data_IF_358602205233
#
_entry.id   IF_358602205233
#
_cell.length_a   1.000
_cell.length_b   1.000
_cell.length_c   1.000
_cell.angle_alpha   90.00
_cell.angle_beta   90.00
_cell.angle_gamma   90.00
#
_symmetry.space_group_name_H-M   'P 1'
#
loop_
_entity.id
_entity.type
_entity.pdbx_description
1 polymer ?
#
# COMPACT_ATOMS: atom_id res chain seq x y z
N UNK A 1 47.14 10.90 -13.63
CA UNK A 1 48.11 11.59 -13.31
C UNK A 1 48.04 12.68 -13.47
N UNK A 2 47.29 13.54 -13.39
CA UNK A 2 46.61 15.02 -13.91
C UNK A 2 46.07 15.75 -12.28
N UNK A 3 47.54 16.63 -12.01
CA UNK A 3 47.60 16.93 -11.01
C UNK A 3 46.37 18.70 -11.63
N UNK A 4 45.54 19.30 -11.14
CA UNK A 4 45.00 20.58 -11.25
C UNK A 4 46.07 21.62 -10.23
N UNK A 5 46.71 22.00 -10.59
CA UNK A 5 46.98 23.43 -10.03
C UNK A 5 46.20 24.43 -9.57
N UNK A 6 45.92 24.39 -8.31
CA UNK A 6 45.15 25.66 -7.79
C UNK A 6 45.45 26.99 -7.74
N UNK A 7 45.86 27.85 -8.16
CA UNK A 7 46.25 28.97 -8.79
C UNK A 7 45.65 29.52 -7.54
N UNK A 8 46.58 30.36 -6.02
CA UNK A 8 45.56 31.17 -4.82
C UNK A 8 46.36 32.12 -4.75
N UNK A 9 45.34 33.12 -6.17
CA UNK A 9 46.03 34.57 -6.07
C UNK A 9 44.26 35.06 -7.07
N UNK A 10 43.26 35.50 -6.18
CA UNK A 10 42.80 36.62 -6.45
C UNK A 10 41.32 36.76 -5.09
N UNK A 11 41.33 37.48 -4.59
CA UNK A 11 40.79 38.18 -3.65
C UNK A 11 39.94 39.37 -4.00
N UNK A 12 38.91 39.60 -4.11
CA UNK A 12 38.42 40.55 -5.09
C UNK A 12 38.31 41.80 -3.34
N UNK A 13 38.62 43.12 -3.82
CA UNK A 13 38.29 43.85 -2.57
C UNK A 13 36.80 43.50 -2.05
N UNK A 14 36.79 44.37 -0.44
CA UNK A 14 35.48 44.32 0.18
C UNK A 14 34.86 45.74 -0.23
N UNK A 15 33.64 45.38 -1.24
CA UNK A 15 32.64 46.27 -1.16
C UNK A 15 31.52 46.11 -1.68
N UNK A 16 30.75 44.76 -1.55
CA UNK A 16 29.45 44.38 -1.80
C UNK A 16 28.96 43.29 -0.66
N UNK A 17 28.28 44.37 -0.01
CA UNK A 17 27.42 43.91 0.92
C UNK A 17 25.96 43.73 0.64
N UNK A 18 25.68 43.64 -0.63
CA UNK A 18 24.28 43.91 -1.07
C UNK A 18 23.72 41.94 -1.69
N UNK A 19 24.93 40.89 -1.56
CA UNK A 19 24.38 39.60 -2.24
C UNK A 19 24.21 38.57 -1.23
N UNK A 20 23.92 38.88 -0.23
CA UNK A 20 24.26 37.51 0.73
C UNK A 20 22.54 37.68 1.72
N UNK A 21 21.94 38.28 0.85
CA UNK A 21 20.55 37.60 1.58
C UNK A 21 19.42 36.82 0.66
N UNK A 22 20.27 36.50 -0.02
CA UNK A 22 19.82 35.41 -1.20
C UNK A 22 20.02 33.41 -0.67
N UNK A 23 21.43 33.66 -0.13
CA UNK A 23 21.57 31.97 -0.10
C UNK A 23 21.34 31.43 1.25
N UNK A 24 21.43 32.42 2.36
CA UNK A 24 20.37 32.09 3.78
C UNK A 24 18.98 31.80 3.67
N UNK A 25 17.88 32.80 2.56
CA UNK A 25 16.77 32.42 2.45
C UNK A 25 16.58 31.35 1.42
N UNK A 26 17.61 30.81 0.13
CA UNK A 26 17.51 29.26 0.14
C UNK A 26 17.55 28.20 0.32
N UNK A 27 18.83 28.31 1.44
CA UNK A 27 19.00 27.57 2.43
C UNK A 27 17.93 27.47 3.86
N UNK A 28 16.91 28.31 4.61
CA UNK A 28 16.14 28.07 5.02
C UNK A 28 15.02 27.53 4.60
N UNK A 29 14.55 27.64 2.67
CA UNK A 29 13.27 27.88 2.48
C UNK A 29 13.50 25.95 1.87
N UNK A 30 14.89 25.47 1.84
CA UNK A 30 15.05 24.41 1.23
C UNK A 30 15.17 22.85 2.87
N UNK A 31 15.40 23.53 3.81
CA UNK A 31 15.37 23.27 5.48
C UNK A 31 14.17 23.16 6.00
N UNK A 32 13.38 24.13 5.62
CA UNK A 32 12.21 23.89 5.87
C UNK A 32 11.32 22.98 4.66
N UNK A 33 11.48 22.54 4.05
CA UNK A 33 10.41 21.41 3.22
C UNK A 33 11.28 20.27 3.36
N UNK A 34 12.48 20.23 3.51
CA UNK A 34 13.10 18.77 3.90
C UNK A 34 12.88 18.14 5.35
N UNK A 35 12.12 18.83 6.20
CA UNK A 35 11.51 18.31 8.05
C UNK A 35 10.40 17.54 7.39
N UNK A 36 9.11 18.28 7.09
CA UNK A 36 8.18 17.51 6.79
C UNK A 36 7.77 16.20 5.93
N UNK A 37 9.04 16.06 5.27
CA UNK A 37 9.56 15.17 4.32
C UNK A 37 9.34 13.73 4.61
N UNK A 38 10.87 14.00 6.11
CA UNK A 38 11.23 12.98 6.91
C UNK A 38 10.43 12.39 7.30
N UNK A 39 9.72 13.56 8.42
CA UNK A 39 8.87 13.01 9.08
C UNK A 39 7.73 12.25 8.39
N UNK A 40 6.85 12.20 7.44
CA UNK A 40 6.54 11.48 6.40
C UNK A 40 7.40 10.25 6.31
N UNK A 41 8.04 10.11 6.22
CA UNK A 41 8.71 8.62 5.34
C UNK A 41 9.16 8.36 7.23
N UNK A 42 9.71 8.81 7.99
CA UNK A 42 9.90 8.03 9.35
C UNK A 42 8.79 7.28 9.78
N UNK A 43 6.79 7.88 9.44
CA UNK A 43 6.18 7.15 9.66
C UNK A 43 6.24 5.89 9.12
N UNK A 44 6.75 5.66 8.49
CA UNK A 44 6.95 3.86 7.92
C UNK A 44 7.43 3.22 8.88
N UNK A 45 7.66 1.90 9.23
CA UNK A 45 7.82 0.78 9.24
C UNK A 45 9.91 0.52 8.72
N UNK A 46 9.18 0.97 7.74
CA UNK A 46 10.66 0.77 6.66
C UNK A 46 11.66 1.59 6.91
N UNK A 47 11.51 2.89 7.53
CA UNK A 47 12.18 3.85 7.80
C UNK A 47 12.65 4.30 8.74
N UNK A 48 12.35 3.50 10.00
CA UNK A 48 11.82 4.09 11.25
C UNK A 48 13.05 4.01 12.46
N UNK A 49 13.94 2.96 11.70
CA UNK A 49 15.49 3.12 12.04
C UNK A 49 16.39 3.98 11.43
N UNK A 50 16.13 4.29 10.26
CA UNK A 50 17.30 5.57 9.49
C UNK A 50 17.02 6.57 10.21
N UNK A 51 18.70 7.35 10.32
CA UNK A 51 19.27 8.54 10.26
C UNK A 51 18.44 9.86 9.52
N UNK A 52 18.49 10.90 9.90
CA UNK A 52 18.21 11.89 9.54
C UNK A 52 19.02 11.94 7.79
N UNK A 53 20.07 12.02 8.17
CA UNK A 53 21.20 11.90 7.53
C UNK A 53 21.08 10.87 5.71
N UNK A 54 20.64 9.43 6.38
CA UNK A 54 20.19 8.20 5.69
C UNK A 54 19.08 8.98 4.46
N UNK A 55 17.84 9.29 5.42
CA UNK A 55 16.84 9.72 4.32
C UNK A 55 17.15 11.21 3.65
N UNK A 56 17.95 12.05 3.75
CA UNK A 56 18.08 12.67 3.56
C UNK A 56 18.99 12.58 1.69
N UNK A 57 20.40 11.28 1.98
CA UNK A 57 20.58 10.71 1.09
C UNK A 57 19.28 10.03 0.36
N UNK A 58 18.70 9.32 0.26
CA UNK A 58 17.13 9.05 -0.32
C UNK A 58 16.75 9.92 -0.86
N UNK A 59 16.40 11.59 -0.43
CA UNK A 59 15.71 12.20 -1.29
C UNK A 59 16.62 13.15 -1.91
N UNK A 60 18.02 12.69 -2.18
CA UNK A 60 18.48 13.12 -3.15
C UNK A 60 18.86 12.24 -4.27
N UNK A 61 18.33 11.12 -4.43
CA UNK A 61 17.44 9.96 -5.56
C UNK A 61 16.40 10.49 -6.16
N UNK A 62 16.58 9.94 -7.23
CA UNK A 62 14.99 10.61 -8.47
C UNK A 62 13.79 10.08 -7.29
N UNK A 63 13.11 10.89 -7.43
CA UNK A 63 11.69 11.04 -6.23
C UNK A 63 10.95 12.11 -6.46
N UNK A 64 9.45 11.26 -6.37
CA UNK A 64 8.53 12.53 -6.61
C UNK A 64 7.59 12.21 -5.38
N UNK A 65 6.35 13.30 -4.86
CA UNK A 65 5.37 13.61 -4.17
C UNK A 65 3.91 13.93 -4.62
N UNK A 66 3.47 13.35 -4.39
CA UNK A 66 2.20 13.72 -5.72
C UNK A 66 0.85 13.88 -4.58
N UNK A 67 0.38 14.42 -4.36
CA UNK A 67 -1.27 14.88 -3.74
C UNK A 67 -2.41 14.69 -4.64
N UNK A 68 -3.60 13.85 -4.10
CA UNK A 68 -4.36 12.68 -4.57
C UNK A 68 -5.79 13.37 -4.31
N UNK A 69 -7.02 13.62 -5.09
CA UNK A 69 -8.10 14.28 -4.20
C UNK A 69 -9.10 12.40 -4.44
N UNK A 70 -10.01 12.69 -4.26
CA UNK A 70 -10.98 11.39 -3.64
C UNK A 70 -11.43 11.23 -5.09
N UNK A 71 -11.25 9.88 -5.45
CA UNK A 71 -11.92 8.95 -6.54
C UNK A 71 -10.66 8.80 -7.51
N UNK A 72 -9.22 10.05 -7.41
CA UNK A 72 -8.20 10.35 -8.52
C UNK A 72 -7.65 8.77 -8.37
N UNK A 73 -7.10 8.07 -9.89
CA UNK A 73 -6.37 7.16 -10.46
C UNK A 73 -4.96 7.27 -9.65
N UNK A 74 -4.67 6.56 -8.87
CA UNK A 74 -3.22 6.63 -8.36
C UNK A 74 -2.60 5.18 -9.15
N UNK A 75 -2.89 3.93 -9.42
CA UNK A 75 -2.47 3.05 -10.42
C UNK A 75 -3.29 2.33 -11.01
N UNK A 76 -2.84 1.88 -12.82
CA UNK A 76 -3.96 1.39 -13.37
C UNK A 76 -3.37 -0.28 -13.16
N UNK A 77 -4.17 -0.71 -13.57
CA UNK A 77 -4.04 -2.55 -13.76
C UNK A 77 -3.61 -2.26 -15.20
N UNK A 78 -2.15 -3.40 -15.16
CA UNK A 78 -1.18 -3.85 -16.59
C UNK A 78 -0.17 -2.32 -16.39
N UNK A 79 -0.02 -1.41 -15.23
CA UNK A 79 1.02 -0.78 -15.10
C UNK A 79 2.69 -1.47 -15.03
N UNK A 80 3.64 -1.40 -15.24
CA UNK A 80 4.94 -1.56 -14.44
C UNK A 80 4.90 -0.90 -13.50
N UNK A 81 5.35 -1.44 -12.38
CA UNK A 81 5.93 -0.81 -10.99
C UNK A 81 6.89 -0.51 -10.73
N UNK A 82 7.63 0.68 -11.00
CA UNK A 82 9.04 1.02 -11.10
C UNK A 82 9.25 2.07 -10.19
N UNK A 83 8.70 2.06 -9.22
CA UNK A 83 8.67 3.17 -8.10
C UNK A 83 8.29 2.39 -6.70
N UNK A 84 8.85 2.24 -5.38
CA UNK A 84 8.42 2.47 -4.51
C UNK A 84 7.37 3.14 -4.14
N UNK A 85 6.10 2.52 -3.64
CA UNK A 85 4.75 3.75 -3.53
C UNK A 85 4.71 3.77 -2.63
N UNK A 86 4.73 5.15 -1.59
CA UNK A 86 4.29 4.97 0.20
C UNK A 86 3.22 6.15 -0.38
N UNK A 87 2.04 5.42 0.33
CA UNK A 87 0.66 5.87 0.53
C UNK A 87 1.00 6.96 2.00
N UNK A 88 1.66 8.50 2.30
CA UNK A 88 1.96 8.74 3.42
C UNK A 88 0.59 9.34 4.50
N UNK A 89 -0.67 9.90 3.69
CA UNK A 89 -1.77 10.17 3.52
C UNK A 89 -3.06 9.76 3.12
N UNK A 90 -4.17 9.11 3.95
CA UNK A 90 -5.09 8.76 3.39
C UNK A 90 -5.67 7.29 3.26
N UNK A 91 -6.49 7.19 2.26
CA UNK A 91 -6.71 5.48 2.25
C UNK A 91 -7.06 5.51 0.91
N UNK A 92 -6.38 4.60 0.08
CA UNK A 92 -6.32 3.77 -1.35
C UNK A 92 -7.33 2.77 -1.36
N UNK A 93 -8.19 2.48 -2.09
CA UNK A 93 -9.33 1.60 -2.56
C UNK A 93 -8.35 0.67 -3.99
N UNK A 94 -8.13 -0.49 -3.58
CA UNK A 94 -8.30 -1.37 -4.78
C UNK A 94 -9.18 -2.10 -5.79
N UNK A 95 -9.51 -1.80 -6.48
CA UNK A 95 -10.13 -2.72 -7.64
C UNK A 95 -9.70 -3.67 -8.78
N UNK A 96 -10.66 -4.94 -9.13
CA UNK A 96 -10.19 -5.42 -10.20
C UNK A 96 -11.61 -5.48 -11.06
N UNK A 97 -11.27 -5.86 -12.16
CA UNK A 97 -12.35 -6.01 -13.29
C UNK A 97 -12.49 -7.43 -13.05
N UNK A 98 -14.44 -7.44 -12.52
CA UNK A 98 -15.04 -8.73 -12.62
C UNK A 98 -15.36 -9.21 -13.93
N UNK A 99 -15.34 -10.68 -14.08
CA UNK A 99 -16.00 -11.01 -15.68
C UNK A 99 -17.44 -10.50 -16.25
N UNK A 100 -18.21 -9.64 -15.43
CA UNK A 100 -19.41 -9.22 -15.64
C UNK A 100 -19.25 -8.03 -15.95
N UNK A 101 -18.32 -7.18 -16.33
CA UNK A 101 -17.87 -5.50 -16.13
C UNK A 101 -18.08 -5.02 -14.48
N UNK A 102 -18.33 -5.74 -13.73
CA UNK A 102 -18.36 -5.50 -12.72
C UNK A 102 -17.11 -4.78 -11.66
N UNK A 103 -16.90 -3.75 -11.43
CA UNK A 103 -15.47 -4.01 -10.60
C UNK A 103 -15.36 -4.44 -9.11
N UNK A 104 -14.91 -5.08 -8.55
CA UNK A 104 -15.24 -5.77 -7.16
C UNK A 104 -13.90 -5.07 -6.45
N UNK A 105 -14.11 -4.34 -5.48
CA UNK A 105 -13.01 -4.18 -4.19
C UNK A 105 -12.57 -4.90 -3.81
N UNK A 106 -11.25 -5.11 -3.81
CA UNK A 106 -10.14 -6.37 -2.99
C UNK A 106 -9.75 -5.84 -1.48
N UNK A 107 -9.28 -4.28 -1.91
CA UNK A 107 -9.06 -4.51 -0.14
C UNK A 107 -9.24 -2.70 -0.29
N UNK A 108 -8.92 -1.99 0.68
CA UNK A 108 -8.55 -0.54 1.93
C UNK A 108 -7.07 -0.59 2.17
N UNK A 109 -6.75 -0.05 1.70
CA UNK A 109 -5.08 0.47 1.89
C UNK A 109 -5.11 1.61 2.70
N UNK A 110 -4.65 1.72 4.13
CA UNK A 110 -4.90 3.25 5.17
C UNK A 110 -3.51 3.52 5.34
N UNK A 111 -3.08 4.86 5.23
CA UNK A 111 -1.57 5.21 5.32
C UNK A 111 -1.25 5.22 7.09
N UNK A 112 0.05 4.94 7.05
CA UNK A 112 0.82 4.94 6.19
C UNK A 112 1.37 3.53 5.62
N UNK A 113 1.42 3.65 4.75
CA UNK A 113 1.26 2.20 3.88
C UNK A 113 2.36 2.13 2.48
N UNK A 114 2.74 0.95 2.23
CA UNK A 114 3.27 0.86 0.91
C UNK A 114 2.56 0.15 0.37
N UNK A 115 2.18 0.60 -1.17
CA UNK A 115 1.29 -0.05 -2.32
C UNK A 115 2.01 -0.44 -3.11
N UNK A 116 1.68 -2.08 -3.79
CA UNK A 116 2.09 -3.14 -4.15
C UNK A 116 3.51 -3.52 -4.23
N UNK A 117 3.85 -3.39 -2.84
CA UNK A 117 5.45 -3.98 -2.38
C UNK A 117 5.99 -5.45 -2.79
N UNK A 118 5.01 -5.91 -3.68
CA UNK A 118 5.34 -7.72 -4.37
C UNK A 118 5.54 -7.55 -5.05
N UNK A 119 5.28 -5.98 -6.17
CA UNK A 119 5.65 -6.20 -7.93
C UNK A 119 6.52 -5.37 -8.25
N UNK A 120 7.35 -4.64 -6.63
CA UNK A 120 8.28 -3.86 -7.17
C UNK A 120 9.80 -4.26 -7.60
N UNK A 121 10.42 -5.50 -7.32
CA UNK A 121 11.36 -6.49 -7.72
C UNK A 121 10.55 -7.81 -8.24
N UNK A 122 9.33 -7.70 -8.74
CA UNK A 122 9.46 -9.25 -9.43
C UNK A 122 9.64 -9.23 -10.91
N UNK A 123 10.01 -10.30 -11.19
CA UNK A 123 10.23 -10.34 -12.92
C UNK A 123 9.31 -9.85 -13.69
N UNK A 124 7.94 -10.16 -13.71
CA UNK A 124 7.19 -9.82 -14.19
C UNK A 124 6.58 -8.24 -12.92
N UNK A 125 6.36 -7.23 -13.34
CA UNK A 125 6.48 -6.20 -12.49
C UNK A 125 4.77 -5.66 -12.70
N UNK A 126 4.21 -6.22 -13.61
CA UNK A 126 3.27 -5.68 -13.90
C UNK A 126 2.06 -5.17 -12.24
N UNK A 127 1.00 -4.68 -12.07
CA UNK A 127 -0.22 -4.16 -11.10
C UNK A 127 -1.02 -4.74 -11.71
N UNK A 128 -1.89 -6.14 -10.88
CA UNK A 128 -3.23 -6.56 -11.49
C UNK A 128 -4.24 -5.99 -11.37
N UNK A 129 -4.36 -4.65 -10.43
CA UNK A 129 -5.88 -4.02 -9.95
C UNK A 129 -5.44 -2.67 -10.63
N UNK A 130 -6.30 -2.35 -10.65
CA UNK A 130 -6.33 -0.54 -10.12
C UNK A 130 -6.69 0.13 -8.80
N UNK A 131 -5.79 1.33 -8.46
CA UNK A 131 -5.84 1.76 -7.02
C UNK A 131 -6.50 2.93 -7.15
N UNK A 132 -7.50 3.38 -6.47
CA UNK A 132 -8.01 5.00 -6.66
C UNK A 132 -7.84 5.26 -5.16
N UNK A 133 -7.28 6.58 -5.25
CA UNK A 133 -7.96 7.58 -3.46
C UNK A 133 -9.30 7.33 -3.37
N UNK A 134 -9.64 6.63 -1.90
CA UNK A 134 -10.69 6.32 -1.54
C UNK A 134 -11.25 8.18 -0.77
N UNK A 135 -10.00 8.45 -0.02
CA UNK A 135 -9.93 9.39 0.92
C UNK A 135 -8.94 10.96 0.10
N UNK A 136 -9.02 12.22 0.21
CA UNK A 136 -7.72 13.06 -0.41
C UNK A 136 -6.43 12.31 0.37
N UNK A 137 -5.21 12.61 -0.36
CA UNK A 137 -3.91 11.70 0.00
C UNK A 137 -2.84 12.38 -0.23
N UNK A 138 -1.71 11.85 -0.37
CA UNK A 138 -0.50 11.87 -0.73
C UNK A 138 0.31 10.74 -0.79
N UNK A 139 1.16 10.76 -1.86
CA UNK A 139 2.03 9.20 -2.37
C UNK A 139 3.10 9.54 -2.67
N UNK A 140 4.06 9.40 -2.10
CA UNK A 140 5.61 9.41 -2.51
C UNK A 140 5.85 8.41 -3.79
N UNK A 141 6.63 8.36 -4.48
CA UNK A 141 7.01 7.37 -5.49
C UNK A 141 8.70 7.84 -5.59
N UNK A 142 9.12 6.71 -4.89
CA UNK A 142 11.39 6.40 -5.28
C UNK A 142 11.34 5.85 -6.17
N UNK A 143 12.14 6.14 -7.22
CA UNK A 143 12.47 4.84 -7.74
C UNK A 143 13.01 3.69 -7.30
N UNK A 144 13.09 2.49 -8.47
CA UNK A 144 12.98 1.48 -8.01
C UNK A 144 14.59 1.32 -8.01
N UNK A 145 15.36 1.41 -8.83
CA UNK A 145 16.58 1.32 -8.84
C UNK A 145 17.59 2.21 -7.92
N UNK A 146 17.46 3.62 -7.60
CA UNK A 146 17.68 4.31 -6.08
C UNK A 146 17.23 3.73 -4.94
N UNK A 147 15.80 3.20 -4.87
CA UNK A 147 15.53 2.75 -3.56
C UNK A 147 16.22 1.15 -3.76
N UNK A 148 16.66 0.31 -4.44
CA UNK A 148 17.31 -0.67 -4.43
C UNK A 148 18.86 -0.46 -4.04
N UNK A 149 19.75 0.45 -4.43
CA UNK A 149 21.02 0.94 -4.29
C UNK A 149 21.33 1.20 -2.70
N UNK A 150 20.28 2.42 -2.44
CA UNK A 150 19.44 2.76 -0.91
C UNK A 150 20.19 1.67 -0.02
N UNK A 151 19.22 0.67 -0.18
CA UNK A 151 18.86 -0.82 0.67
C UNK A 151 20.35 -1.58 0.59
N UNK A 152 20.85 -1.14 -0.14
CA UNK A 152 22.48 -2.02 -0.20
C UNK A 152 23.34 -1.44 0.67
N UNK A 153 23.44 0.39 0.51
CA UNK A 153 23.70 1.21 1.64
C UNK A 153 23.66 1.19 2.90
N UNK A 154 22.06 0.19 3.47
CA UNK A 154 21.49 0.74 4.62
C UNK A 154 21.03 -0.67 4.73
N UNK A 155 21.55 -1.83 5.06
CA UNK A 155 21.39 -3.41 5.12
C UNK A 155 20.08 -3.49 6.20
N UNK A 156 19.63 -2.42 6.95
CA UNK A 156 18.34 -2.18 8.29
C UNK A 156 17.27 -2.35 7.35
N UNK A 157 17.63 -1.30 6.08
CA UNK A 157 16.11 -0.57 5.78
C UNK A 157 15.91 -2.49 4.72
N UNK A 158 16.95 -2.88 4.02
CA UNK A 158 16.86 -4.09 3.21
C UNK A 158 16.23 -5.29 4.04
N UNK A 159 16.38 -5.68 5.81
CA UNK A 159 16.17 -6.25 6.50
C UNK A 159 14.00 -5.81 6.62
N UNK A 160 14.17 -4.40 7.11
CA UNK A 160 12.63 -4.26 7.51
C UNK A 160 11.72 -4.00 5.74
N UNK A 161 12.25 -4.15 4.78
CA UNK A 161 11.63 -4.54 3.48
C UNK A 161 11.37 -6.11 3.32
N UNK A 162 12.00 -6.67 3.62
CA UNK A 162 12.03 -8.11 3.50
C UNK A 162 11.06 -8.60 4.64
N UNK A 163 10.99 -7.59 6.02
CA UNK A 163 9.89 -7.96 7.03
C UNK A 163 8.60 -7.75 6.25
N UNK A 164 8.28 -6.51 5.91
CA UNK A 164 7.31 -6.41 5.32
C UNK A 164 6.84 -6.79 4.13
N UNK A 165 7.41 -7.47 3.03
CA UNK A 165 7.20 -8.53 1.95
C UNK A 165 6.60 -10.14 3.15
N UNK A 166 7.64 -10.59 3.45
CA UNK A 166 7.01 -11.63 4.87
C UNK A 166 6.04 -11.56 5.39
N UNK A 167 5.47 -10.39 5.97
CA UNK A 167 4.22 -10.21 6.86
C UNK A 167 3.16 -10.04 5.63
N UNK A 168 3.45 -9.28 4.54
CA UNK A 168 2.08 -9.60 3.89
C UNK A 168 2.09 -11.48 2.85
N UNK A 169 3.02 -12.10 2.75
CA UNK A 169 3.00 -12.78 2.57
C UNK A 169 2.74 -14.19 3.24
N UNK A 170 2.49 -13.77 4.43
CA UNK A 170 1.84 -14.17 5.91
C UNK A 170 0.34 -14.40 5.99
N UNK A 171 0.17 -13.00 5.65
CA UNK A 171 -1.46 -12.37 5.77
C UNK A 171 -2.50 -13.60 4.35
N UNK A 172 -1.61 -13.29 3.42
CA UNK A 172 -2.05 -13.69 2.29
C UNK A 172 -2.33 -15.15 2.57
N UNK A 173 -1.25 -16.19 3.57
CA UNK A 173 -1.01 -17.67 3.45
C UNK A 173 -2.05 -17.76 4.14
N UNK A 174 -2.17 -16.74 5.19
CA UNK A 174 -3.63 -16.99 5.91
C UNK A 174 -5.15 -16.82 5.52
N UNK A 175 -5.29 -15.90 4.61
CA UNK A 175 -6.10 -15.77 4.11
C UNK A 175 -6.83 -16.67 3.21
N UNK A 176 -5.53 -17.54 2.31
CA UNK A 176 -6.20 -18.86 1.56
C UNK A 176 -6.32 -19.85 2.51
N UNK A 177 -6.24 -20.24 3.60
CA UNK A 177 -6.15 -20.85 4.80
C UNK A 177 -7.17 -20.91 4.82
N UNK A 178 -7.72 -19.81 4.94
CA UNK A 178 -8.77 -19.21 5.57
C UNK A 178 -9.89 -19.84 4.68
N UNK A 179 -9.76 -19.84 3.33
CA UNK A 179 -10.81 -20.05 2.28
C UNK A 179 -10.19 -21.62 2.15
N UNK A 180 -9.48 -22.67 1.87
CA UNK A 180 -9.38 -23.87 1.92
C UNK A 180 -9.52 -24.68 3.19
N UNK A 181 -9.26 -24.06 3.66
CA UNK A 181 -9.46 -25.22 5.01
C UNK A 181 -11.09 -25.21 5.86
N UNK A 182 -11.69 -24.13 5.73
CA UNK A 182 -13.24 -23.92 5.68
C UNK A 182 -13.66 -24.21 5.14
N UNK A 183 -14.60 -25.59 5.07
CA UNK A 183 -15.42 -26.06 4.24
C UNK A 183 -16.71 -25.12 3.82
N UNK A 184 -17.68 -24.90 2.88
CA UNK A 184 -18.01 -24.11 2.79
C UNK A 184 -19.19 -23.82 3.74
N UNK A 185 -19.21 -24.83 4.61
CA UNK A 185 -20.58 -25.07 5.91
C UNK A 185 -19.57 -24.13 7.00
N UNK A 186 -18.32 -23.96 7.11
CA UNK A 186 -18.08 -23.18 7.66
C UNK A 186 -18.05 -21.20 7.79
N UNK A 187 -18.07 -21.40 6.50
CA UNK A 187 -18.34 -19.95 5.61
C UNK A 187 -19.34 -19.62 6.04
N UNK A 188 -20.63 -20.36 5.75
CA UNK A 188 -21.99 -20.34 5.98
C UNK A 188 -22.06 -19.49 7.40
N UNK A 189 -21.47 -20.45 8.31
CA UNK A 189 -21.49 -20.52 9.61
C UNK A 189 -20.97 -18.96 10.19
N UNK A 190 -19.97 -19.15 9.51
CA UNK A 190 -19.05 -17.25 9.88
C UNK A 190 -19.44 -16.25 9.04
N UNK A 191 -20.84 -16.12 8.14
CA UNK A 191 -21.24 -15.48 7.21
C UNK A 191 -22.23 -15.10 8.12
N UNK A 192 -23.05 -15.49 8.70
CA UNK A 192 -24.30 -15.44 9.75
C UNK A 192 -23.57 -14.55 11.08
N UNK A 193 -22.32 -15.28 11.65
CA UNK A 193 -22.19 -14.93 12.35
C UNK A 193 -21.55 -13.23 12.55
N UNK A 194 -21.24 -12.59 11.35
CA UNK A 194 -20.50 -11.62 11.05
C UNK A 194 -21.34 -10.86 10.09
N UNK A 195 -22.27 -11.13 9.99
CA UNK A 195 -23.71 -10.36 9.50
C UNK A 195 -25.29 -10.48 10.00
N UNK A 196 -25.11 -11.67 10.73
CA UNK A 196 -26.70 -11.40 11.49
C UNK A 196 -27.57 -12.54 10.70
N UNK A 197 -27.55 -12.12 9.70
CA UNK A 197 -28.46 -13.58 8.86
C UNK A 197 -28.20 -13.70 7.77
N UNK A 198 -28.74 -14.82 6.62
CA UNK A 198 -28.67 -14.54 5.13
C UNK A 198 -29.98 -14.28 4.62
N UNK A 199 -30.28 -13.03 4.25
CA UNK A 199 -31.13 -12.87 3.60
C UNK A 199 -31.84 -13.25 2.16
N UNK A 200 -30.53 -12.97 1.84
CA UNK A 200 -30.74 -13.41 -0.21
C UNK A 200 -29.58 -14.90 -0.50
N UNK A 201 -29.75 -15.98 -0.36
CA UNK A 201 -28.85 -17.42 -0.84
C UNK A 201 -28.37 -16.94 -2.40
N UNK A 202 -29.10 -15.91 -3.11
CA UNK A 202 -28.43 -15.91 -4.19
C UNK A 202 -27.06 -14.29 -4.02
N UNK A 203 -27.54 -14.13 -3.35
CA UNK A 203 -26.36 -13.01 -2.76
C UNK A 203 -25.01 -13.55 -2.11
N UNK A 204 -25.51 -14.49 -1.36
CA UNK A 204 -25.04 -14.97 -0.67
C UNK A 204 -23.68 -16.05 -0.92
N UNK A 205 -24.27 -16.39 -2.01
CA UNK A 205 -23.58 -17.53 -2.88
C UNK A 205 -22.43 -16.77 -3.60
N UNK A 206 -22.84 -15.63 -4.08
CA UNK A 206 -22.12 -14.91 -4.98
C UNK A 206 -20.91 -14.17 -3.74
N UNK A 207 -20.97 -13.85 -2.68
CA UNK A 207 -20.00 -13.24 -1.44
C UNK A 207 -19.11 -14.51 -1.51
N UNK A 208 -19.84 -15.43 -1.22
CA UNK A 208 -19.25 -17.03 -0.78
C UNK A 208 -18.15 -17.53 -1.99
N UNK A 209 -18.63 -17.11 -2.99
CA UNK A 209 -17.88 -17.60 -4.06
C UNK A 209 -18.16 -18.92 -4.69
N UNK A 210 -19.14 -19.34 -4.55
CA UNK A 210 -19.76 -21.07 -4.86
C UNK A 210 -21.24 -20.56 -5.57
N UNK A 211 -21.37 -21.59 -6.15
CA UNK A 211 -22.46 -21.85 -6.85
C UNK A 211 -23.82 -21.92 -5.93
N UNK A 212 -24.84 -21.65 -6.07
CA UNK A 212 -26.33 -21.35 -5.24
C UNK A 212 -26.68 -22.80 -5.30
N UNK A 213 -26.61 -23.78 -5.62
CA UNK A 213 -27.03 -24.89 -5.45
C UNK A 213 -26.11 -25.61 -4.11
N UNK A 214 -25.20 -25.55 -3.96
CA UNK A 214 -23.95 -26.00 -3.34
C UNK A 214 -24.28 -25.15 -2.20
N UNK A 215 -24.51 -23.89 -2.31
CA UNK A 215 -24.87 -23.18 -0.81
C UNK A 215 -26.33 -23.57 -0.45
N UNK A 216 -27.23 -23.96 -0.99
CA UNK A 216 -28.45 -24.02 -0.84
C UNK A 216 -28.42 -25.67 0.02
N UNK A 217 -28.19 -26.47 -0.64
CA UNK A 217 -27.40 -27.85 -0.02
C UNK A 217 -26.92 -27.63 1.70
N UNK A 218 -25.52 -26.98 1.65
CA UNK A 218 -25.48 -26.60 3.01
C UNK A 218 -26.52 -26.16 4.04
N UNK A 219 -26.73 -25.46 3.17
CA UNK A 219 -27.88 -24.40 4.33
C UNK A 219 -29.55 -25.65 4.81
N UNK A 220 -29.51 -26.52 4.20
CA UNK A 220 -30.56 -27.39 4.50
C UNK A 220 -30.05 -28.84 5.64
N UNK A 221 -29.04 -28.76 5.06
CA UNK A 221 -28.01 -29.93 6.14
C UNK A 221 -28.17 -28.90 7.10
N UNK A 222 -27.66 -27.81 7.59
CA UNK A 222 -27.44 -27.09 8.59
C UNK A 222 -29.08 -27.01 9.54
N UNK A 223 -29.87 -26.57 8.73
CA UNK A 223 -30.90 -26.70 8.80
C UNK A 223 -31.44 -27.68 9.50
N UNK A 224 -31.36 -28.98 9.00
CA UNK A 224 -31.99 -30.57 9.67
C UNK A 224 -31.10 -30.51 10.64
N UNK A 225 -29.98 -30.21 11.24
CA UNK A 225 -29.02 -30.19 11.99
C UNK A 225 -29.43 -29.64 13.81
N UNK A 226 -30.37 -28.18 12.84
CA UNK A 226 -30.81 -27.53 14.19
C UNK A 226 -29.47 -26.43 14.40
N UNK A 227 -28.39 -26.49 13.38
CA UNK A 227 -27.60 -25.02 13.78
C UNK A 227 -28.33 -23.70 13.68
N UNK A 228 -29.11 -23.47 12.60
CA UNK A 228 -29.58 -22.55 11.86
C UNK A 228 -31.25 -22.70 12.08
N UNK A 229 -31.83 -21.44 12.16
CA UNK A 229 -33.42 -21.92 11.66
C UNK A 229 -33.47 -20.35 10.40
N UNK A 230 -35.17 -20.77 10.31
CA UNK A 230 -35.71 -19.10 9.56
C UNK A 230 -36.86 -18.64 10.14
N UNK A 231 -36.04 -17.41 9.96
CA UNK A 231 -37.24 -16.25 10.34
C UNK A 231 -37.88 -15.61 9.66
N UNK A 232 -39.00 -15.90 9.30
CA UNK A 232 -39.45 -15.28 7.70
C UNK A 232 -38.72 -15.80 7.24
N UNK A 233 -38.23 -14.82 6.02
CA UNK A 233 -37.57 -15.24 4.59
C UNK A 233 -36.10 -15.81 5.09
N UNK A 234 -35.91 -14.98 6.29
CA UNK A 234 -34.40 -15.28 7.07
C UNK A 234 -33.62 -15.91 7.35
N UNK A 235 -32.34 -16.47 7.08
CA UNK A 235 -31.67 -17.87 8.01
C UNK A 235 -30.89 -17.11 8.88
N UNK A 236 -30.75 -17.74 9.81
CA UNK A 236 -30.41 -16.80 11.01
C UNK A 236 -29.66 -18.50 12.19
N UNK A 237 -28.24 -18.29 12.72
CA UNK A 237 -28.26 -19.01 13.79
C UNK A 237 -29.35 -19.13 15.41
N UNK A 238 -29.13 -20.83 15.21
CA UNK A 238 -29.91 -21.25 16.82
C UNK A 238 -29.40 -20.43 17.67
N UNK A 239 -29.14 -19.72 18.65
CA UNK A 239 -28.67 -19.39 19.92
C UNK A 239 -28.10 -20.62 20.74
#
# INVERSE_FOLDING_TARGET
>A
MFLLDFDAAKIPPRNEVKRNICYTTIFCTFAVRITPAMDELKSFPLFSACTDEELQELLQSPHRREEYKTGDLVVSAGDPCRSLMLLTQGVVETRMGGANGREVVIEQLKSPTILAPAFLFAEDSTIPVDAYMHTNGVVWYINREAFFHFMTLHPHVLWAFLQTLSARSRFLSGKVKGFAVKGLRDRVLDHIRQHGAIVSVAKTAEVLGVARPSLSRVISELLDEGLLSREGNDIVMNG
#
